data_IF_922984045389
#
_entry.id   IF_922984045389
#
_cell.length_a   1.000
_cell.length_b   1.000
_cell.length_c   1.000
_cell.angle_alpha   90.00
_cell.angle_beta   90.00
_cell.angle_gamma   90.00
#
_symmetry.space_group_name_H-M   'P 1'
#
loop_
_entity.id
_entity.type
_entity.pdbx_description
1 polymer ?
#
# COMPACT_ATOMS: atom_id res chain seq x y z
N UNK A 1 21.05 11.14 -4.63
CA UNK A 1 19.86 12.51 -4.87
C UNK A 1 18.96 12.24 -4.19
N UNK A 2 18.73 12.02 -2.91
CA UNK A 2 16.99 11.52 -2.14
C UNK A 2 17.31 13.14 -1.43
N UNK A 3 17.98 14.21 -1.14
CA UNK A 3 18.15 15.17 0.01
C UNK A 3 17.53 16.07 0.12
N UNK A 4 16.69 16.23 -1.19
CA UNK A 4 16.02 17.69 -1.87
C UNK A 4 14.41 17.34 -1.41
N UNK A 5 13.65 15.97 -1.75
CA UNK A 5 12.68 16.15 -1.49
C UNK A 5 12.14 16.60 -0.61
N UNK A 6 12.81 15.87 0.53
CA UNK A 6 12.21 15.74 2.24
C UNK A 6 12.38 17.21 2.68
N UNK A 7 14.11 18.06 2.06
CA UNK A 7 14.20 19.27 2.83
C UNK A 7 12.98 20.22 1.87
N UNK A 8 11.79 19.79 1.12
CA UNK A 8 11.15 20.90 0.88
C UNK A 8 9.61 20.47 1.53
N UNK A 9 9.83 19.10 1.95
CA UNK A 9 8.55 18.69 2.94
C UNK A 9 8.39 19.68 4.15
N UNK A 10 9.48 19.54 4.54
CA UNK A 10 9.62 20.01 6.04
C UNK A 10 9.35 21.70 5.85
N UNK A 11 10.38 22.42 4.82
CA UNK A 11 9.71 23.79 4.89
C UNK A 11 8.60 23.74 4.55
N UNK A 12 7.54 23.05 3.97
CA UNK A 12 6.27 23.45 3.74
C UNK A 12 5.39 23.27 4.90
N UNK A 13 5.67 22.40 5.51
CA UNK A 13 4.85 22.27 6.82
C UNK A 13 5.06 23.34 7.79
N UNK A 14 6.38 23.73 7.47
CA UNK A 14 6.69 24.83 8.66
C UNK A 14 5.93 26.22 8.30
N UNK A 15 5.84 26.64 6.67
CA UNK A 15 5.35 27.71 6.73
C UNK A 15 3.83 27.38 6.59
N UNK A 16 3.28 26.01 6.50
CA UNK A 16 1.62 26.08 6.60
C UNK A 16 1.28 26.39 8.02
N UNK A 17 2.61 25.60 8.57
CA UNK A 17 2.32 25.95 10.58
C UNK A 17 2.28 27.11 10.95
N UNK A 18 3.24 28.27 10.34
CA UNK A 18 3.30 29.53 10.46
C UNK A 18 2.12 30.60 9.57
N UNK A 19 1.58 29.64 8.74
CA UNK A 19 0.44 30.62 8.47
C UNK A 19 -0.77 30.37 8.87
N UNK A 20 -0.61 29.11 9.74
CA UNK A 20 -1.93 28.98 10.68
C UNK A 20 -1.89 29.49 11.98
N UNK A 21 -0.17 29.54 12.59
CA UNK A 21 -0.30 30.45 13.82
C UNK A 21 -0.56 31.92 13.58
N UNK A 22 -0.05 32.75 12.52
CA UNK A 22 -0.42 34.24 11.83
C UNK A 22 -1.89 34.49 12.15
N UNK A 23 -2.49 33.43 11.26
CA UNK A 23 -4.31 33.45 10.83
C UNK A 23 -4.88 33.52 12.34
N UNK A 24 -4.32 32.40 13.46
CA UNK A 24 -4.91 32.23 14.95
C UNK A 24 -4.52 33.94 15.33
N UNK A 25 -3.57 34.17 15.40
CA UNK A 25 -3.18 35.22 16.48
C UNK A 25 -3.49 36.47 15.65
N UNK A 26 -3.23 36.88 14.70
CA UNK A 26 -3.80 38.26 14.19
C UNK A 26 -5.13 38.80 14.60
N UNK A 27 -5.96 38.10 14.56
CA UNK A 27 -7.51 38.46 14.72
C UNK A 27 -7.50 38.52 16.42
N UNK A 28 -6.99 37.87 17.67
CA UNK A 28 -6.61 38.01 18.67
C UNK A 28 -5.78 40.18 19.23
N UNK A 29 -5.01 40.05 18.32
CA UNK A 29 -4.07 41.10 18.34
C UNK A 29 -4.66 42.13 18.18
N UNK A 30 -5.72 42.36 16.94
CA UNK A 30 -6.07 43.73 16.38
C UNK A 30 -7.90 44.17 16.99
N UNK A 31 -8.41 42.78 17.68
CA UNK A 31 -9.65 42.81 17.85
C UNK A 31 -10.85 43.13 17.12
N UNK A 32 -10.67 42.47 15.96
CA UNK A 32 -11.85 42.77 15.01
C UNK A 32 -13.28 42.51 14.95
N UNK A 33 -14.00 43.71 15.41
CA UNK A 33 -15.34 43.87 15.41
C UNK A 33 -15.95 42.35 14.32
N UNK A 34 -15.51 42.04 13.37
CA UNK A 34 -15.84 41.08 12.27
C UNK A 34 -15.10 39.57 12.05
N UNK A 35 -14.17 39.12 13.60
CA UNK A 35 -13.89 37.78 13.56
C UNK A 35 -14.31 36.94 13.10
N UNK A 36 -15.64 36.19 13.81
CA UNK A 36 -16.31 35.27 13.53
C UNK A 36 -16.92 35.59 12.22
N UNK A 37 -17.02 36.65 11.44
CA UNK A 37 -17.63 36.24 10.34
C UNK A 37 -16.21 35.77 9.33
N UNK A 38 -15.08 36.63 9.03
CA UNK A 38 -13.62 36.12 8.83
C UNK A 38 -13.51 34.80 8.99
N UNK A 39 -13.59 34.29 10.32
CA UNK A 39 -13.51 33.08 10.62
C UNK A 39 -14.08 31.86 9.72
N UNK A 40 -15.76 32.25 9.50
CA UNK A 40 -15.92 31.07 8.65
C UNK A 40 -16.37 30.99 7.48
N UNK A 41 -16.23 32.61 6.69
CA UNK A 41 -15.37 32.62 5.22
C UNK A 41 -14.43 31.46 4.88
N UNK A 42 -13.62 31.77 5.63
CA UNK A 42 -12.02 30.68 5.54
C UNK A 42 -12.56 29.30 5.85
N UNK A 43 -13.55 28.81 6.51
CA UNK A 43 -14.10 27.60 7.16
C UNK A 43 -14.77 26.99 6.14
N UNK A 44 -15.74 27.56 5.24
CA UNK A 44 -16.16 27.28 4.43
C UNK A 44 -15.37 27.36 3.53
N UNK A 45 -14.75 28.05 2.95
CA UNK A 45 -13.52 28.03 1.67
C UNK A 45 -13.28 26.41 1.78
N UNK A 46 -12.18 26.69 2.78
CA UNK A 46 -11.53 25.00 3.08
C UNK A 46 -12.31 23.97 2.64
N UNK A 47 -14.07 23.91 3.22
CA UNK A 47 -14.71 22.97 3.14
C UNK A 47 -15.40 22.81 1.67
N UNK A 48 -15.73 24.03 1.06
CA UNK A 48 -15.96 23.91 -0.48
C UNK A 48 -14.72 23.28 -1.46
N UNK A 49 -13.41 24.07 -0.88
CA UNK A 49 -12.38 23.15 -1.39
C UNK A 49 -12.20 21.88 -1.40
N UNK A 50 -12.05 21.34 0.09
CA UNK A 50 -12.21 19.59 0.65
C UNK A 50 -13.18 18.66 -0.57
N UNK A 51 -14.28 19.60 -0.54
CA UNK A 51 -15.78 18.76 -0.97
C UNK A 51 -15.28 18.63 -2.81
N UNK A 52 -14.42 19.70 -3.49
CA UNK A 52 -13.86 19.38 -4.94
C UNK A 52 -13.01 18.52 -4.97
N UNK A 53 -11.90 18.36 -4.10
CA UNK A 53 -11.40 17.28 -4.16
C UNK A 53 -11.58 16.20 -3.77
N UNK A 54 -12.09 15.83 -2.89
CA UNK A 54 -12.83 14.26 -2.93
C UNK A 54 -13.62 14.39 -4.09
N UNK A 55 -14.97 15.14 -4.35
CA UNK A 55 -15.72 14.92 -5.92
C UNK A 55 -14.88 14.45 -6.97
N UNK A 56 -13.85 15.00 -7.35
CA UNK A 56 -12.63 15.32 -8.27
C UNK A 56 -12.17 13.84 -8.37
N UNK A 57 -11.56 13.31 -7.18
CA UNK A 57 -10.48 12.47 -6.96
C UNK A 57 -11.88 10.74 -7.01
N UNK A 58 -12.94 11.10 -6.46
CA UNK A 58 -14.15 10.02 -6.88
C UNK A 58 -14.50 9.76 -8.14
N UNK A 59 -14.43 11.19 -9.00
CA UNK A 59 -14.80 10.49 -10.59
C UNK A 59 -13.60 10.33 -11.31
N UNK A 60 -12.19 10.07 -10.90
CA UNK A 60 -10.75 9.45 -11.55
C UNK A 60 -11.30 8.49 -11.00
N UNK A 61 -11.56 7.52 -10.09
CA UNK A 61 -12.04 6.45 -9.15
C UNK A 61 -12.99 5.34 -10.11
N UNK A 62 -14.10 6.45 -10.76
CA UNK A 62 -15.19 5.57 -10.94
C UNK A 62 -14.54 5.34 -12.86
N UNK A 63 -14.03 6.83 -13.40
CA UNK A 63 -13.54 6.37 -14.70
C UNK A 63 -12.30 5.28 -15.19
N UNK A 64 -11.65 5.27 -14.01
CA UNK A 64 -10.38 4.15 -14.52
C UNK A 64 -11.20 2.67 -14.14
N UNK A 65 -12.29 2.56 -13.38
CA UNK A 65 -12.91 1.20 -13.40
C UNK A 65 -13.69 0.70 -14.82
N UNK A 66 -14.44 2.11 -15.12
CA UNK A 66 -14.90 1.63 -16.75
C UNK A 66 -14.13 1.79 -17.66
N UNK A 67 -13.22 2.42 -18.24
CA UNK A 67 -12.09 2.34 -19.09
C UNK A 67 -11.34 0.72 -19.10
N UNK A 68 -11.17 -0.40 -18.53
CA UNK A 68 -11.03 -1.31 -18.71
C UNK A 68 -10.71 -2.10 -19.52
N UNK A 69 -9.97 -1.28 -20.56
CA UNK A 69 -9.10 -2.13 -21.50
C UNK A 69 -7.93 -3.13 -20.69
N UNK A 70 -8.61 -4.04 -21.30
CA UNK A 70 -7.76 -5.29 -20.70
C UNK A 70 -5.95 -5.31 -21.29
N UNK A 71 -5.20 -5.51 -20.25
CA UNK A 71 -3.53 -5.03 -20.76
C UNK A 71 -3.50 -6.87 -21.11
N UNK A 72 -2.75 -6.64 -21.87
CA UNK A 72 -2.29 -8.06 -22.59
C UNK A 72 -1.49 -8.81 -21.86
N UNK A 73 -1.55 -10.17 -21.06
CA UNK A 73 -0.41 -10.58 -20.63
C UNK A 73 1.29 -10.01 -20.94
N UNK A 74 1.67 -9.56 -22.27
CA UNK A 74 2.98 -9.66 -22.44
C UNK A 74 3.54 -7.89 -21.96
N UNK A 75 2.43 -6.87 -21.19
CA UNK A 75 2.32 -5.78 -21.20
C UNK A 75 2.09 -5.71 -19.75
N UNK A 76 2.12 -7.25 -18.42
CA UNK A 76 2.62 -6.57 -17.14
C UNK A 76 4.07 -6.53 -16.81
N UNK A 77 4.39 -6.19 -15.84
CA UNK A 77 5.33 -5.96 -15.18
C UNK A 77 5.95 -6.95 -14.36
N UNK A 78 7.05 -6.99 -14.36
CA UNK A 78 7.49 -8.22 -13.34
C UNK A 78 7.21 -7.40 -11.89
N UNK A 79 6.79 -8.29 -11.24
CA UNK A 79 6.18 -8.21 -9.56
C UNK A 79 6.86 -9.03 -9.31
N UNK A 80 7.43 -8.62 -7.56
CA UNK A 80 7.66 -9.27 -6.73
C UNK A 80 6.39 -9.45 -5.31
N UNK A 81 5.68 -10.48 -4.76
CA UNK A 81 5.07 -10.43 -3.36
C UNK A 81 5.89 -10.78 -2.48
N UNK A 82 6.05 -9.74 -1.23
CA UNK A 82 6.25 -10.22 0.12
C UNK A 82 4.84 -10.05 0.84
N UNK A 83 5.03 -11.42 1.71
CA UNK A 83 4.29 -11.76 3.11
C UNK A 83 5.19 -11.61 4.60
N UNK A 84 5.10 -11.44 5.29
CA UNK A 84 5.98 -11.68 6.74
C UNK A 84 4.86 -12.58 7.42
N UNK A 85 4.82 -13.38 7.76
CA UNK A 85 4.23 -14.44 8.57
C UNK A 85 5.02 -14.94 9.83
N UNK A 86 4.37 -14.91 10.73
CA UNK A 86 4.65 -15.72 12.20
C UNK A 86 3.21 -16.13 12.85
N UNK A 87 3.46 -17.32 13.30
CA UNK A 87 2.48 -18.47 13.79
C UNK A 87 1.03 -18.23 12.94
N UNK A 88 1.43 -18.29 11.69
CA UNK A 88 0.41 -18.40 10.78
C UNK A 88 -0.34 -19.97 10.09
N UNK A 89 0.15 -20.75 10.77
CA UNK A 89 -0.48 -21.89 10.51
C UNK A 89 -2.10 -22.25 9.79
N UNK A 90 -3.03 -21.61 10.73
CA UNK A 90 -4.22 -21.59 9.94
C UNK A 90 -4.59 -21.27 8.72
N UNK A 91 -3.83 -20.14 8.31
CA UNK A 91 -4.06 -18.90 7.06
C UNK A 91 -2.86 -19.28 6.07
N UNK A 92 -1.69 -19.61 6.12
CA UNK A 92 -0.78 -19.28 5.35
C UNK A 92 -0.79 -20.52 4.12
N UNK A 93 -1.32 -21.73 4.25
CA UNK A 93 -1.27 -22.93 3.16
C UNK A 93 -2.81 -21.99 2.16
N UNK A 94 -3.70 -21.13 2.43
CA UNK A 94 -4.99 -20.92 1.61
C UNK A 94 -4.50 -20.08 1.21
N UNK A 95 -3.41 -18.87 1.66
CA UNK A 95 -2.64 -17.88 1.14
C UNK A 95 -2.38 -18.04 -0.31
N UNK A 96 -1.22 -18.96 0.12
CA UNK A 96 -0.37 -19.21 -0.69
C UNK A 96 -1.23 -19.95 -1.85
N UNK A 97 -1.98 -20.76 -1.95
CA UNK A 97 -2.49 -20.78 -2.96
C UNK A 97 -3.38 -20.22 -3.99
N UNK A 98 -4.27 -19.02 -2.95
CA UNK A 98 -4.96 -17.77 -3.76
C UNK A 98 -3.81 -17.35 -4.27
N UNK A 99 -2.69 -16.73 -3.94
CA UNK A 99 -1.64 -16.30 -4.57
C UNK A 99 -1.14 -16.85 -5.94
N UNK A 100 -0.82 -18.01 -6.12
CA UNK A 100 -0.65 -18.68 -7.23
C UNK A 100 -1.92 -18.92 -8.42
N UNK A 101 -3.18 -18.85 -7.49
CA UNK A 101 -4.20 -18.95 -8.55
C UNK A 101 -4.89 -17.09 -8.82
N UNK A 102 -3.72 -16.24 -9.00
CA UNK A 102 -4.14 -15.18 -9.47
C UNK A 102 -3.90 -15.22 -10.79
N UNK A 103 -4.65 -14.28 -11.98
CA UNK A 103 -4.60 -14.07 -13.01
C UNK A 103 -3.28 -13.36 -13.51
N UNK A 104 -2.16 -13.44 -13.54
CA UNK A 104 -0.98 -12.85 -13.27
C UNK A 104 0.05 -13.84 -13.96
N UNK A 105 1.25 -13.89 -15.03
CA UNK A 105 1.91 -14.31 -15.85
C UNK A 105 2.89 -14.94 -14.77
N UNK A 106 2.94 -16.53 -14.85
CA UNK A 106 3.65 -16.79 -13.76
C UNK A 106 5.30 -16.94 -13.98
N UNK A 107 5.74 -16.56 -15.74
CA UNK A 107 7.08 -15.92 -15.10
C UNK A 107 7.52 -14.66 -15.26
N UNK A 108 6.19 -13.84 -14.18
CA UNK A 108 6.40 -12.44 -14.05
C UNK A 108 6.18 -12.31 -12.56
N UNK A 109 5.96 -13.22 -11.94
CA UNK A 109 5.26 -13.24 -11.16
C UNK A 109 6.65 -14.45 -9.59
N UNK A 110 6.87 -13.37 -8.55
CA UNK A 110 7.64 -14.15 -7.26
C UNK A 110 6.97 -14.12 -6.15
N UNK A 111 7.06 -15.29 -5.33
CA UNK A 111 6.55 -14.66 -4.10
C UNK A 111 7.50 -14.97 -3.01
N UNK A 112 7.16 -14.39 -2.06
CA UNK A 112 8.29 -14.27 -1.13
C UNK A 112 7.55 -14.27 0.40
N UNK A 113 7.54 -15.03 1.03
CA UNK A 113 6.77 -15.49 2.35
C UNK A 113 8.17 -15.73 3.62
N UNK A 114 8.23 -14.47 4.07
CA UNK A 114 9.02 -14.43 5.33
C UNK A 114 8.53 -14.97 6.48
N UNK A 115 8.91 -15.85 6.74
CA UNK A 115 8.89 -16.34 8.31
C UNK A 115 9.66 -16.03 9.11
N UNK A 116 8.75 -15.40 10.03
CA UNK A 116 9.99 -14.44 11.51
C UNK A 116 9.96 -15.27 12.55
N UNK A 117 10.34 -16.31 12.59
CA UNK A 117 10.44 -17.08 13.81
C UNK A 117 9.06 -17.51 14.50
N UNK A 118 8.35 -18.31 13.86
CA UNK A 118 7.31 -19.10 13.83
C UNK A 118 7.63 -20.17 15.11
N UNK A 119 7.12 -20.41 15.80
CA UNK A 119 7.38 -21.25 16.96
C UNK A 119 5.74 -22.78 16.66
N UNK A 120 4.87 -22.17 15.84
CA UNK A 120 4.15 -23.40 15.24
C UNK A 120 4.43 -24.02 13.92
N UNK A 121 3.17 -24.70 13.49
CA UNK A 121 3.61 -25.21 12.00
C UNK A 121 3.64 -24.44 11.00
N UNK A 122 3.91 -23.34 11.14
CA UNK A 122 3.72 -22.87 10.24
C UNK A 122 4.86 -22.77 9.12
N UNK A 123 6.21 -23.31 9.81
CA UNK A 123 7.76 -23.64 8.83
C UNK A 123 7.71 -24.79 8.17
N UNK A 124 7.12 -25.46 8.69
CA UNK A 124 6.57 -26.92 7.87
C UNK A 124 5.57 -27.05 6.74
N UNK A 125 4.63 -26.16 7.26
CA UNK A 125 3.80 -25.90 5.85
C UNK A 125 3.97 -25.29 4.65
N UNK A 126 5.46 -24.21 5.03
CA UNK A 126 5.40 -23.70 4.09
C UNK A 126 6.98 -24.36 3.48
N UNK A 127 7.62 -25.13 4.09
CA UNK A 127 8.47 -25.90 3.18
C UNK A 127 7.50 -27.18 2.38
N UNK A 128 6.89 -27.68 2.66
CA UNK A 128 5.73 -28.55 1.88
C UNK A 128 5.44 -27.90 0.81
N UNK A 129 4.68 -26.67 1.11
CA UNK A 129 4.03 -25.90 0.23
C UNK A 129 5.33 -25.14 -0.85
N UNK A 130 6.35 -25.01 -0.69
CA UNK A 130 7.69 -24.93 -1.41
C UNK A 130 8.24 -25.76 -2.81
N UNK A 131 7.71 -27.32 -2.24
CA UNK A 131 7.88 -28.34 -2.98
C UNK A 131 6.69 -28.56 -3.79
N UNK A 132 5.72 -27.78 -3.87
CA UNK A 132 4.76 -27.24 -4.76
C UNK A 132 4.66 -26.63 -5.73
N UNK A 133 5.93 -25.54 -5.74
CA UNK A 133 5.17 -24.00 -6.20
C UNK A 133 6.78 -24.04 -6.72
N UNK A 134 7.39 -23.94 -7.43
CA UNK A 134 8.97 -23.62 -7.78
C UNK A 134 8.85 -21.75 -7.37
N UNK A 135 7.58 -21.46 -7.81
CA UNK A 135 8.35 -20.19 -7.69
C UNK A 135 7.61 -19.58 -6.58
N UNK A 136 7.75 -19.98 -5.30
CA UNK A 136 7.43 -19.93 -3.68
C UNK A 136 8.84 -19.61 -3.38
N UNK A 137 8.85 -18.69 -2.86
CA UNK A 137 10.17 -18.44 -1.69
C UNK A 137 10.01 -18.22 -0.57
N UNK A 138 10.66 -19.09 -0.22
CA UNK A 138 10.97 -19.33 1.68
C UNK A 138 11.90 -18.41 2.13
N UNK A 139 12.03 -17.95 2.96
CA UNK A 139 12.85 -16.76 3.84
C UNK A 139 13.04 -16.60 5.38
N UNK A 140 13.97 -17.75 6.12
CA UNK A 140 13.56 -17.45 7.45
C UNK A 140 14.14 -16.69 8.07
N UNK A 141 13.36 -16.09 9.17
CA UNK A 141 14.46 -15.35 9.93
C UNK A 141 14.28 -16.22 11.73
N UNK A 142 15.52 -15.61 12.13
CA UNK A 142 15.60 -15.99 13.78
C UNK A 142 14.55 -15.47 14.24
N UNK A 143 13.64 -15.89 15.53
CA UNK A 143 12.68 -15.53 16.39
C UNK A 143 13.15 -14.00 17.06
N UNK A 144 14.64 -14.22 17.50
CA UNK A 144 15.37 -13.25 18.16
C UNK A 144 15.82 -11.68 17.03
N UNK A 145 15.47 -11.77 16.08
CA UNK A 145 16.14 -11.06 14.82
C UNK A 145 15.92 -9.58 14.51
N UNK A 146 14.45 -9.51 15.44
CA UNK A 146 14.24 -7.92 15.61
C UNK A 146 13.62 -7.72 14.98
N UNK A 147 13.17 -5.88 15.00
CA UNK A 147 12.65 -4.97 13.87
C UNK A 147 10.79 -5.56 14.05
N UNK A 148 10.48 -6.97 14.06
CA UNK A 148 8.94 -7.38 13.81
C UNK A 148 8.59 -7.84 12.28
N UNK A 149 7.80 -7.10 11.93
CA UNK A 149 7.05 -7.43 10.55
C UNK A 149 8.19 -6.28 9.32
N UNK A 150 7.98 -4.91 10.15
CA UNK A 150 9.29 -4.28 9.23
C UNK A 150 10.28 -4.93 8.92
N UNK A 151 11.11 -5.60 10.13
CA UNK A 151 12.35 -5.96 9.88
C UNK A 151 12.63 -6.85 9.34
N UNK A 152 11.67 -7.80 9.03
CA UNK A 152 10.99 -8.81 8.14
C UNK A 152 10.66 -8.86 6.43
N UNK A 153 10.11 -8.17 6.49
CA UNK A 153 10.13 -7.33 5.33
C UNK A 153 10.88 -6.32 4.72
N UNK A 154 12.31 -5.46 5.49
CA UNK A 154 13.44 -5.43 5.16
C UNK A 154 14.31 -5.99 4.53
N UNK A 155 14.22 -6.96 5.95
CA UNK A 155 15.39 -8.10 5.36
C UNK A 155 15.18 -8.43 4.09
N UNK A 156 14.04 -9.00 3.45
CA UNK A 156 13.38 -9.53 2.23
C UNK A 156 13.78 -8.55 0.87
N UNK A 157 13.85 -7.56 0.88
CA UNK A 157 14.20 -6.46 -0.13
C UNK A 157 15.34 -7.01 -0.94
N UNK A 158 16.32 -7.46 0.09
CA UNK A 158 17.70 -7.53 -0.82
C UNK A 158 17.58 -9.38 -1.34
N UNK A 159 16.15 -9.84 -1.95
CA UNK A 159 15.91 -11.11 -2.30
C UNK A 159 15.20 -10.98 -3.43
N UNK A 160 14.58 -9.49 -3.70
CA UNK A 160 13.42 -8.89 -4.13
C UNK A 160 14.10 -8.38 -5.74
N UNK A 161 13.75 -8.71 -7.08
CA UNK A 161 14.14 -8.20 -8.48
C UNK A 161 13.02 -7.69 -9.45
N UNK A 162 12.23 -7.46 -8.51
CA UNK A 162 10.22 -7.22 -9.60
C UNK A 162 10.71 -5.77 -9.73
N UNK A 163 10.29 -5.46 -10.81
CA UNK A 163 10.19 -3.63 -11.38
C UNK A 163 9.10 -3.15 -10.08
N UNK A 164 7.99 -4.14 -9.72
CA UNK A 164 6.60 -3.85 -8.88
C UNK A 164 7.12 -4.40 -7.48
N UNK A 165 6.70 -4.04 -6.27
CA UNK A 165 6.87 -4.96 -4.88
C UNK A 165 5.08 -4.92 -4.32
N UNK A 166 4.58 -5.61 -4.60
CA UNK A 166 3.40 -6.11 -3.73
C UNK A 166 3.91 -6.51 -2.01
N UNK A 167 3.62 -5.87 -0.95
CA UNK A 167 3.36 -5.98 0.26
C UNK A 167 2.00 -6.38 0.65
N UNK A 168 1.85 -7.46 1.21
CA UNK A 168 0.95 -8.20 1.82
C UNK A 168 0.81 -9.06 3.17
N UNK A 169 -0.67 -9.01 4.00
CA UNK A 169 -0.59 -9.67 5.51
C UNK A 169 -0.68 -10.78 5.11
N UNK A 170 -0.70 -11.78 6.37
CA UNK A 170 -0.77 -13.50 5.77
C UNK A 170 -2.52 -13.77 5.68
N UNK A 171 -3.23 -12.65 6.62
CA UNK A 171 -4.79 -12.83 6.21
C UNK A 171 -5.09 -12.07 5.17
N UNK A 172 -4.54 -11.73 3.97
CA UNK A 172 -4.96 -11.10 2.65
C UNK A 172 -5.68 -11.75 1.73
N UNK A 173 -6.59 -11.32 1.70
CA UNK A 173 -7.23 -11.78 0.35
C UNK A 173 -7.72 -11.50 -1.04
N UNK A 174 -7.07 -11.56 -1.84
CA UNK A 174 -7.09 -10.97 -3.80
C UNK A 174 -8.45 -11.69 -4.23
N UNK A 175 -8.79 -11.09 -5.12
CA UNK A 175 -9.45 -11.87 -5.99
C UNK A 175 -8.81 -11.98 -7.10
N UNK A 176 -8.97 -12.52 -7.63
CA UNK A 176 -8.09 -13.53 -9.27
C UNK A 176 -7.87 -12.39 -10.27
N UNK A 177 -8.46 -11.06 -10.43
CA UNK A 177 -8.70 -10.24 -11.20
C UNK A 177 -8.02 -9.22 -10.68
N UNK A 178 -7.61 -9.62 -9.46
CA UNK A 178 -7.48 -7.70 -8.78
C UNK A 178 -5.82 -7.12 -9.24
N UNK A 179 -4.92 -8.48 -9.55
CA UNK A 179 -3.33 -7.67 -10.39
C UNK A 179 -3.50 -6.79 -11.67
N UNK A 180 -4.67 -7.60 -12.77
CA UNK A 180 -4.57 -7.49 -13.91
C UNK A 180 -5.19 -5.61 -13.40
N UNK A 181 -6.12 -5.68 -12.50
CA UNK A 181 -6.68 -3.86 -12.81
C UNK A 181 -6.52 -3.21 -12.27
N UNK A 182 -5.27 -3.63 -10.88
CA UNK A 182 -4.26 -2.89 -10.67
C UNK A 182 -3.26 -2.25 -11.64
N UNK A 183 -2.42 -2.83 -12.18
CA UNK A 183 -1.79 -2.76 -13.61
C UNK A 183 -2.82 -1.61 -14.29
N UNK A 184 -3.32 -2.39 -14.60
CA UNK A 184 -4.46 -1.25 -15.88
C UNK A 184 -4.15 0.39 -15.13
N UNK A 185 -4.88 0.01 -13.90
CA UNK A 185 -4.89 1.80 -13.34
C UNK A 185 -3.19 2.51 -13.42
N UNK A 186 -2.23 1.73 -13.02
CA UNK A 186 -1.24 2.08 -13.03
C UNK A 186 -0.33 2.52 -14.13
N UNK A 187 -0.58 1.87 -15.54
CA UNK A 187 -0.30 2.02 -16.46
C UNK A 187 -1.05 3.63 -16.85
N UNK A 188 -2.26 3.99 -16.43
CA UNK A 188 -2.58 5.35 -17.09
C UNK A 188 -1.55 6.55 -16.59
N UNK A 189 -1.08 6.41 -15.88
CA UNK A 189 -0.40 7.32 -14.47
C UNK A 189 0.92 6.88 -14.79
N UNK A 190 2.06 8.40 -13.72
CA UNK A 190 3.28 7.90 -13.59
C UNK A 190 3.11 7.59 -11.68
N UNK A 191 3.07 6.16 -11.50
CA UNK A 191 3.28 5.92 -10.14
C UNK A 191 4.62 5.90 -9.45
N UNK A 192 4.80 6.30 -8.39
CA UNK A 192 5.90 5.25 -7.29
C UNK A 192 5.27 4.59 -6.40
N UNK A 193 4.02 4.45 -5.74
CA UNK A 193 3.49 3.44 -5.17
C UNK A 193 1.63 4.36 -5.41
N UNK A 194 1.27 2.79 -5.15
CA UNK A 194 -0.44 2.56 -5.10
C UNK A 194 -0.92 1.88 -3.79
N UNK A 195 -1.50 2.56 -2.93
CA UNK A 195 -2.55 1.28 -2.01
C UNK A 195 -3.79 0.87 -2.27
N UNK A 196 -3.95 -0.29 -2.38
CA UNK A 196 -5.38 -1.21 -2.39
C UNK A 196 -6.04 -0.54 -1.48
N UNK A 197 -7.60 -0.40 -1.33
CA UNK A 197 -8.21 -0.36 0.07
C UNK A 197 -8.64 -1.67 0.40
N UNK A 198 -8.37 -1.95 1.21
CA UNK A 198 -8.87 -2.76 2.27
C UNK A 198 -10.26 -2.81 2.78
N UNK A 199 -10.77 -3.88 2.36
CA UNK A 199 -12.64 -4.18 3.06
C UNK A 199 -12.47 -5.04 3.94
N UNK A 200 -13.03 -5.06 5.34
CA UNK A 200 -13.52 -6.09 5.85
C UNK A 200 -14.73 -7.10 5.32
N UNK A 201 -14.29 -8.68 5.33
CA UNK A 201 -15.18 -9.16 4.95
C UNK A 201 -15.98 -10.29 5.98
N UNK A 202 -16.77 -9.84 6.45
CA UNK A 202 -17.49 -10.79 7.68
C UNK A 202 -17.82 -11.82 7.18
N UNK A 203 -17.23 -13.00 7.26
CA UNK A 203 -17.87 -14.66 6.83
C UNK A 203 -18.81 -14.70 8.32
N UNK A 204 -20.32 -14.40 8.11
CA UNK A 204 -21.51 -15.06 8.62
C UNK A 204 -21.29 -16.35 9.03
#
# INVERSE_FOLDING_TARGET
>A
MSNGFYKNRRLKSFLFFAVCLLVSTIPHIFQFKYFLFFTFTISFLVACYGLNVISKNRKRGINSINNQKKIGDNNLPPLDILVAARDEENVIERLVERLFNLDYPTNKLNIYIIDDGSSDKTPLILERLSREFDKLKIISRSANAGGGKSGALNYALKFTYGEWLLILDADAQLKKDTLPRLFNFVNEGSWSAVQLRKSVINVS
#
